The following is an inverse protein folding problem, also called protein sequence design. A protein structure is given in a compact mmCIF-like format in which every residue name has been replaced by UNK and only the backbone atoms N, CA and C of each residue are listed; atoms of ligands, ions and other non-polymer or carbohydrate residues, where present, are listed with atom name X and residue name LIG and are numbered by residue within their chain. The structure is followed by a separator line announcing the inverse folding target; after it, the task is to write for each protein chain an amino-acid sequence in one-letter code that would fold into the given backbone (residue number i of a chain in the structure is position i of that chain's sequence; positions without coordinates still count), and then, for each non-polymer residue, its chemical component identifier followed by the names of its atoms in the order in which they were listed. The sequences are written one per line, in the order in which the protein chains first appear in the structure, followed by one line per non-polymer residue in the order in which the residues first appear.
data_IF_030992974610
#
_entry.id   IF_030992974610
#
_cell.length_a   1.000
_cell.length_b   1.000
_cell.length_c   1.000
_cell.angle_alpha   90.00
_cell.angle_beta   90.00
_cell.angle_gamma   90.00
#
_symmetry.space_group_name_H-M   'P 1'
#
loop_
_entity.id
_entity.type
_entity.pdbx_description
1 polymer ?
#
# COMPACT_ATOMS: atom_id res chain seq x y z
N UNK A 1 59.64 -0.38 -34.82
CA UNK A 1 58.23 0.83 -34.65
C UNK A 1 57.12 -0.72 -34.60
N UNK A 2 56.68 -1.19 -32.77
CA UNK A 2 55.95 -2.20 -32.77
C UNK A 2 54.48 -1.66 -32.89
N UNK A 3 53.39 -1.89 -34.07
CA UNK A 3 52.55 -1.09 -33.74
C UNK A 3 51.18 -2.23 -32.80
N UNK A 4 51.07 -1.32 -31.56
CA UNK A 4 50.08 -1.87 -30.99
C UNK A 4 48.49 -1.73 -31.07
N UNK A 5 48.05 -2.68 -31.22
CA UNK A 5 46.47 -2.83 -31.81
C UNK A 5 45.48 -3.11 -30.70
N UNK A 6 44.74 -2.12 -30.21
CA UNK A 6 44.38 -1.74 -29.20
C UNK A 6 42.44 -2.51 -29.69
N UNK A 7 42.57 -3.80 -28.97
CA UNK A 7 41.26 -4.44 -29.45
C UNK A 7 40.22 -3.75 -28.26
N UNK A 8 39.19 -2.98 -28.82
CA UNK A 8 37.79 -2.45 -28.00
C UNK A 8 37.59 -3.68 -27.73
N UNK A 9 37.55 -4.23 -26.67
CA UNK A 9 36.28 -5.61 -26.24
C UNK A 9 35.21 -4.23 -25.68
N UNK A 10 33.58 -4.57 -26.83
CA UNK A 10 33.17 -3.98 -26.13
C UNK A 10 31.98 -5.64 -25.10
N UNK A 11 32.44 -4.98 -23.92
CA UNK A 11 31.53 -6.03 -22.95
C UNK A 11 29.95 -5.25 -22.87
N UNK A 12 28.95 -6.45 -23.88
CA UNK A 12 27.96 -6.10 -23.54
C UNK A 12 27.15 -6.66 -21.97
N UNK A 13 26.86 -6.13 -20.95
CA UNK A 13 26.37 -5.91 -20.12
C UNK A 13 24.93 -6.46 -20.34
N UNK A 14 24.50 -7.36 -20.02
CA UNK A 14 22.74 -7.89 -20.17
C UNK A 14 22.86 -7.38 -18.83
N UNK A 15 21.85 -6.47 -18.00
CA UNK A 15 21.41 -6.31 -17.20
C UNK A 15 19.60 -7.59 -17.29
N UNK A 16 19.98 -8.61 -17.04
CA UNK A 16 18.89 -9.31 -16.84
C UNK A 16 18.16 -8.79 -15.26
N UNK A 17 17.12 -7.87 -15.78
CA UNK A 17 16.31 -7.56 -14.13
C UNK A 17 15.40 -8.19 -13.75
N UNK A 18 15.76 -8.98 -12.41
CA UNK A 18 14.84 -10.00 -12.07
C UNK A 18 13.80 -9.19 -11.56
N UNK A 19 12.67 -9.53 -11.83
CA UNK A 19 11.13 -9.80 -11.67
C UNK A 19 10.96 -8.85 -10.52
N UNK A 20 10.28 -7.75 -9.64
CA UNK A 20 9.95 -7.51 -8.30
C UNK A 20 8.44 -8.45 -7.95
N UNK A 21 8.60 -8.85 -6.61
CA UNK A 21 7.72 -9.44 -5.98
C UNK A 21 7.49 -9.44 -4.27
N UNK A 22 6.16 -9.23 -4.18
CA UNK A 22 5.46 -8.99 -2.89
C UNK A 22 5.24 -10.32 -2.17
N UNK A 23 6.19 -10.58 -1.18
CA UNK A 23 5.51 -11.92 -0.31
C UNK A 23 4.90 -11.82 0.54
N UNK A 24 4.94 -10.67 1.77
CA UNK A 24 4.34 -10.46 2.52
C UNK A 24 3.82 -8.83 3.13
N UNK A 25 2.69 -8.38 3.37
CA UNK A 25 2.57 -6.79 4.31
C UNK A 25 2.56 -7.28 5.73
N UNK A 26 3.52 -6.29 6.40
CA UNK A 26 3.76 -6.68 8.16
C UNK A 26 3.70 -5.11 8.57
N UNK A 27 3.06 -4.92 9.41
CA UNK A 27 1.59 -5.75 9.58
C UNK A 27 0.72 -5.31 8.18
N UNK A 28 -0.86 -6.13 7.72
CA UNK A 28 -1.33 -6.23 7.01
C UNK A 28 -2.27 -4.90 6.92
N UNK A 29 -2.24 -4.38 7.86
CA UNK A 29 -3.35 -3.44 8.24
C UNK A 29 -2.45 -2.19 9.22
N UNK A 30 -3.23 -0.94 9.09
CA UNK A 30 -3.12 -0.15 9.78
C UNK A 30 -3.69 1.32 10.04
N UNK A 31 -3.12 2.39 10.58
CA UNK A 31 -3.54 3.83 10.60
C UNK A 31 -2.51 4.50 9.19
N UNK A 32 -3.28 5.78 9.14
CA UNK A 32 -2.34 6.42 8.16
C UNK A 32 -1.12 6.97 9.43
N UNK A 33 -0.05 7.15 8.24
CA UNK A 33 1.22 8.11 8.92
C UNK A 33 2.14 6.61 9.74
N UNK A 34 0.82 5.16 9.56
CA UNK A 34 1.80 4.12 9.99
C UNK A 34 3.19 3.87 9.33
N UNK A 35 3.99 2.83 10.17
CA UNK A 35 4.96 1.86 9.06
C UNK A 35 4.49 0.55 9.05
N UNK A 36 4.91 0.49 7.92
CA UNK A 36 4.96 -0.95 7.22
C UNK A 36 5.95 -1.35 6.59
N UNK A 37 5.74 -2.84 6.57
CA UNK A 37 7.34 -3.52 5.69
C UNK A 37 6.71 -4.26 5.17
N UNK A 38 6.91 -4.37 3.40
CA UNK A 38 6.80 -5.36 2.57
C UNK A 38 7.96 -6.26 2.27
N UNK A 39 7.57 -7.21 2.78
CA UNK A 39 8.81 -8.10 2.55
C UNK A 39 8.68 -9.02 0.84
N UNK A 40 9.62 -9.43 0.45
CA UNK A 40 9.81 -9.25 -1.11
C UNK A 40 11.34 -10.17 -1.70
N UNK A 41 11.52 -9.56 -2.66
CA UNK A 41 12.90 -9.62 -3.74
C UNK A 41 12.87 -8.49 -4.60
N UNK A 42 14.06 -8.74 -5.21
CA UNK A 42 14.66 -7.60 -5.99
C UNK A 42 14.07 -6.44 -6.21
N UNK A 43 13.79 -5.44 -5.19
CA UNK A 43 13.87 -4.43 -4.62
C UNK A 43 15.10 -3.64 -5.58
N UNK A 44 15.50 -1.98 -5.53
CA UNK A 44 16.28 -1.45 -5.82
C UNK A 44 17.09 -1.06 -4.03
N UNK A 45 17.93 -1.55 -3.89
CA UNK A 45 18.73 -1.03 -3.06
C UNK A 45 18.90 0.55 -2.85
N UNK A 46 18.98 1.43 -3.76
CA UNK A 46 19.47 2.60 -4.14
C UNK A 46 17.98 3.69 -4.69
N UNK A 47 17.09 3.48 -3.94
CA UNK A 47 15.79 4.26 -3.87
C UNK A 47 15.14 4.32 -5.15
N UNK A 48 15.66 3.85 -6.03
CA UNK A 48 15.10 3.40 -7.46
C UNK A 48 13.52 2.49 -7.23
N UNK A 49 12.75 2.89 -6.28
CA UNK A 49 11.34 2.07 -5.81
C UNK A 49 10.12 2.91 -5.76
N UNK A 50 8.91 2.66 -5.93
CA UNK A 50 8.22 3.74 -6.09
C UNK A 50 6.73 3.02 -5.28
N UNK A 51 6.35 3.21 -4.48
CA UNK A 51 5.28 2.06 -4.03
C UNK A 51 3.70 2.90 -3.75
N UNK A 52 2.99 2.07 -4.14
CA UNK A 52 1.24 2.82 -4.10
C UNK A 52 0.74 1.68 -3.46
N UNK A 53 -0.21 2.49 -2.65
CA UNK A 53 -1.50 1.36 -2.08
C UNK A 53 -2.95 1.91 -3.10
N UNK A 54 -2.93 0.91 -3.67
CA UNK A 54 -3.99 1.44 -5.13
C UNK A 54 -3.11 2.69 -5.62
N UNK A 55 -3.81 3.95 -5.71
CA UNK A 55 -3.23 4.72 -6.30
C UNK A 55 -2.61 5.91 -5.61
N UNK A 56 -2.14 5.73 -4.73
CA UNK A 56 -1.88 6.86 -3.73
C UNK A 56 0.24 6.20 -3.22
N UNK A 57 0.65 7.40 -4.09
CA UNK A 57 2.18 7.00 -3.86
C UNK A 57 2.40 7.21 -2.11
N UNK A 58 3.40 5.91 -1.32
CA UNK A 58 3.61 6.05 -0.21
C UNK A 58 4.94 6.84 -0.30
N UNK A 59 5.42 6.77 0.80
CA UNK A 59 6.68 6.96 1.24
C UNK A 59 7.56 6.30 2.07
N UNK A 60 8.82 5.78 1.25
CA UNK A 60 9.43 4.85 1.44
C UNK A 60 10.77 5.48 2.16
N UNK A 61 10.46 4.39 3.86
CA UNK A 61 11.54 4.92 4.76
C UNK A 61 13.45 3.99 4.56
N UNK A 62 12.93 2.94 3.85
CA UNK A 62 14.11 2.18 4.03
C UNK A 62 13.67 1.36 2.67
N UNK A 63 14.76 0.94 2.11
CA UNK A 63 15.06 -0.02 1.03
C UNK A 63 16.22 -1.16 1.10
N UNK A 64 15.91 -2.29 1.06
CA UNK A 64 17.25 -3.35 0.89
C UNK A 64 16.55 -4.15 -0.88
N UNK A 65 17.47 -5.33 -0.87
CA UNK A 65 16.33 -5.94 -2.22
C UNK A 65 15.55 -6.80 -1.53
N UNK A 66 15.04 -7.01 -0.35
CA UNK A 66 14.30 -8.28 -0.25
C UNK A 66 13.16 -7.39 0.73
N UNK A 67 13.35 -6.28 1.34
CA UNK A 67 12.50 -4.97 2.40
C UNK A 67 12.17 -3.77 1.63
N UNK A 68 11.06 -3.96 1.85
CA UNK A 68 10.48 -2.11 1.73
C UNK A 68 10.00 -1.57 3.15
N UNK A 69 10.65 -0.71 3.69
CA UNK A 69 9.49 -0.21 5.04
C UNK A 69 9.11 1.06 4.10
N UNK A 70 7.88 1.42 4.67
CA UNK A 70 7.05 2.95 3.80
C UNK A 70 5.91 3.25 4.94
N UNK A 71 5.78 3.75 5.09
CA UNK A 71 4.53 4.58 5.88
C UNK A 71 3.01 4.71 4.53
N UNK A 72 2.36 4.66 5.47
CA UNK A 72 0.36 4.60 4.21
C UNK A 72 0.20 6.13 4.12
N UNK A 73 -0.34 5.91 3.19
CA UNK A 73 -0.09 7.28 2.65
C UNK A 73 -1.96 7.84 3.15
N UNK A 74 -1.73 9.22 3.23
CA UNK A 74 -3.56 9.74 3.19
C UNK A 74 -4.37 9.45 2.60
N UNK A 75 -5.12 8.70 2.49
CA UNK A 75 -6.56 8.52 2.10
C UNK A 75 -6.19 7.03 1.23
N UNK A 76 -5.48 6.26 1.30
CA UNK A 76 -5.68 4.60 1.21
C UNK A 76 -6.81 3.74 1.79
N UNK A 77 -7.17 3.20 0.93
CA UNK A 77 -8.13 2.15 1.39
C UNK A 77 -7.89 0.48 1.03
N UNK A 78 -9.13 -0.54 1.52
CA UNK A 78 -8.86 -1.19 1.16
C UNK A 78 -7.97 -2.06 -0.36
N UNK A 79 -6.93 -2.10 -0.72
CA UNK A 79 -6.47 -2.50 -1.93
C UNK A 79 -5.07 -3.19 -1.95
N UNK A 80 -4.52 -3.93 -2.87
CA UNK A 80 -3.16 -4.59 -2.45
C UNK A 80 -2.26 -3.22 -2.73
N UNK A 81 -0.99 -3.81 -2.32
CA UNK A 81 0.26 -2.64 -2.36
C UNK A 81 0.69 -3.10 -4.03
N UNK A 82 1.09 -2.56 -4.35
CA UNK A 82 1.79 -2.25 -5.93
C UNK A 82 3.38 -1.98 -5.78
N UNK A 83 4.37 -2.16 -5.96
CA UNK A 83 5.65 -1.44 -5.95
C UNK A 83 6.30 -1.80 -7.76
N UNK A 84 6.98 -0.39 -8.04
CA UNK A 84 7.70 -0.46 -9.42
C UNK A 84 8.95 -0.11 -8.82
N UNK A 85 9.59 -1.06 -9.55
CA UNK A 85 11.55 -0.89 -9.55
C UNK A 85 12.11 -1.33 -10.70
N UNK A 86 13.00 -0.40 -11.17
CA UNK A 86 13.45 -0.27 -12.49
C UNK A 86 12.82 -0.67 -13.54
N UNK A 87 11.81 -0.04 -13.94
CA UNK A 87 10.70 -0.51 -15.20
C UNK A 87 9.71 -1.72 -15.14
N UNK A 88 9.92 -2.10 -13.92
CA UNK A 88 8.94 -3.53 -13.53
C UNK A 88 8.15 -3.15 -12.29
N UNK A 89 7.09 -3.65 -12.42
CA UNK A 89 5.88 -4.00 -12.12
C UNK A 89 5.39 -5.30 -10.66
N UNK A 90 5.22 -4.98 -9.48
CA UNK A 90 5.06 -6.16 -8.75
C UNK A 90 3.36 -5.88 -7.68
N UNK A 91 2.99 -6.74 -7.87
CA UNK A 91 1.24 -6.23 -6.69
C UNK A 91 1.51 -7.64 -6.04
N UNK A 92 1.45 -7.04 -4.43
CA UNK A 92 1.15 -8.28 -3.51
C UNK A 92 -0.26 -9.11 -4.39
N UNK A 93 -0.47 -10.29 -3.33
CA UNK A 93 -1.72 -11.35 -2.88
C UNK A 93 -2.51 -10.80 -2.20
N UNK A 94 -1.88 -9.37 -1.12
CA UNK A 94 -2.58 -9.36 0.42
C UNK A 94 -3.19 -8.16 0.02
N UNK A 95 -4.19 -8.17 -0.12
CA UNK A 95 -4.82 -6.54 0.37
C UNK A 95 -4.43 -5.89 1.98
N UNK A 96 -4.20 -4.58 1.93
CA UNK A 96 -4.11 -4.08 2.84
C UNK A 96 -5.23 -3.07 3.49
N UNK A 97 -5.36 -3.24 4.96
CA UNK A 97 -6.39 -2.65 5.62
C UNK A 97 -6.21 -1.31 6.42
N UNK A 98 -6.98 -0.75 6.12
CA UNK A 98 -6.94 0.92 6.46
C UNK A 98 -7.90 0.51 7.76
N UNK A 99 -7.33 0.84 9.66
CA UNK A 99 -7.74 1.19 10.59
C UNK A 99 -7.80 2.42 10.77
N UNK A 100 -9.00 2.83 11.02
CA UNK A 100 -9.32 4.24 11.50
C UNK A 100 -9.51 4.51 12.89
N UNK A 101 -8.92 5.42 13.77
CA UNK A 101 -8.65 5.42 15.06
C UNK A 101 -10.56 6.19 15.31
N UNK A 102 -10.70 5.37 15.49
CA UNK A 102 -12.42 6.25 16.24
C UNK A 102 -12.56 6.08 17.51
N UNK A 103 -13.05 7.70 17.69
CA UNK A 103 -13.13 8.36 19.34
C UNK A 103 -13.63 7.83 20.03
N UNK A 104 -15.26 7.13 19.54
CA UNK A 104 -16.29 6.23 20.02
C UNK A 104 -16.71 5.16 18.64
N UNK A 105 -17.49 4.36 19.55
CA UNK A 105 -17.74 3.35 18.82
C UNK A 105 -19.04 3.56 17.91
N UNK A 106 -19.10 3.43 16.98
CA UNK A 106 -20.76 4.09 15.63
C UNK A 106 -21.77 3.38 16.45
N UNK A 107 -22.78 4.43 16.87
CA UNK A 107 -24.11 3.82 17.75
C UNK A 107 -25.28 4.63 17.20
N UNK A 108 -26.25 4.15 17.40
CA UNK A 108 -27.68 4.42 16.69
C UNK A 108 -27.69 6.03 16.95
N UNK A 109 -27.51 6.44 18.12
CA UNK A 109 -27.57 7.62 19.38
C UNK A 109 -26.25 8.70 17.77
N UNK A 110 -25.87 8.37 17.27
CA UNK A 110 -24.52 9.39 16.28
C UNK A 110 -25.68 9.84 15.18
N UNK A 111 -26.40 8.80 14.67
CA UNK A 111 -27.60 8.88 13.42
C UNK A 111 -28.91 9.84 13.98
N UNK A 112 -29.11 9.96 15.49
CA UNK A 112 -30.47 10.51 15.84
C UNK A 112 -30.61 11.60 14.98
N UNK A 113 -29.97 12.83 14.45
CA UNK A 113 -30.79 13.98 13.98
C UNK A 113 -30.30 14.18 12.72
N UNK A 114 -30.19 12.44 12.16
CA UNK A 114 -30.30 12.49 10.53
C UNK A 114 -31.40 11.70 10.06
N UNK A 115 -31.80 10.96 11.18
CA UNK A 115 -33.66 10.17 11.22
C UNK A 115 -34.89 10.90 11.44
N UNK A 116 -34.70 12.27 12.01
CA UNK A 116 -36.10 13.18 11.32
C UNK A 116 -35.65 14.03 9.88
N UNK A 117 -37.12 13.71 9.30
CA UNK A 117 -37.65 14.09 8.30
C UNK A 117 -38.34 15.26 8.60
N UNK A 118 -38.14 16.60 8.43
CA UNK A 118 -38.47 17.76 8.92
C UNK A 118 -40.21 17.65 8.48
N UNK A 119 -40.47 17.26 6.82
CA UNK A 119 -41.62 17.18 5.90
C UNK A 119 -42.32 15.89 6.77
N UNK A 120 -41.95 14.59 7.14
CA UNK A 120 -42.58 13.65 7.33
C UNK A 120 -42.47 12.61 8.49
N UNK A 121 -41.78 13.38 9.62
CA UNK A 121 -41.51 12.88 11.10
C UNK A 121 -40.24 11.59 11.23
N UNK A 122 -40.18 11.39 11.84
CA UNK A 122 -39.29 9.86 12.32
C UNK A 122 -39.79 8.66 11.84
N UNK A 123 -38.94 8.38 10.67
CA UNK A 123 -39.82 7.70 9.38
C UNK A 123 -38.72 6.06 9.67
N UNK A 124 -37.64 5.96 10.46
CA UNK A 124 -36.87 4.75 10.13
C UNK A 124 -36.99 4.28 11.31
N UNK A 125 -37.71 2.51 11.28
CA UNK A 125 -37.46 1.76 12.41
C UNK A 125 -36.89 1.14 12.68
N UNK A 126 -35.76 0.82 11.84
CA UNK A 126 -34.45 0.18 12.22
C UNK A 126 -33.28 0.74 11.38
N UNK A 127 -32.26 1.00 12.35
CA UNK A 127 -30.68 0.99 11.63
C UNK A 127 -29.93 0.02 12.09
N UNK A 128 -29.19 -0.85 11.23
CA UNK A 128 -28.59 -1.44 11.21
C UNK A 128 -26.89 -1.08 11.07
N UNK A 129 -26.25 -1.28 11.93
CA UNK A 129 -24.62 -0.97 11.13
C UNK A 129 -24.04 -2.59 11.31
N UNK A 130 -23.18 -2.40 10.37
CA UNK A 130 -22.35 -4.01 9.76
C UNK A 130 -21.05 -3.39 9.20
N UNK A 131 -20.12 -4.43 9.87
CA UNK A 131 -18.85 -4.21 9.42
C UNK A 131 -19.05 -5.04 8.05
N UNK A 132 -18.68 -3.99 7.08
CA UNK A 132 -18.79 -4.47 5.66
C UNK A 132 -17.01 -4.59 5.23
N UNK A 133 -15.92 -4.33 6.08
CA UNK A 133 -14.57 -4.61 5.32
C UNK A 133 -13.93 -6.19 5.67
N UNK A 134 -14.98 -6.69 7.28
CA UNK A 134 -14.77 -7.56 7.85
C UNK A 134 -13.46 -7.52 8.67
N UNK A 135 -12.83 -6.02 9.45
CA UNK A 135 -12.40 -6.29 10.59
C UNK A 135 -12.59 -6.27 11.82
N UNK A 136 -14.19 -6.69 12.03
CA UNK A 136 -14.49 -7.45 13.07
C UNK A 136 -15.01 -5.48 13.97
N UNK A 137 -15.23 -4.66 13.47
CA UNK A 137 -15.16 -3.21 13.68
C UNK A 137 -16.86 -2.58 12.87
N UNK A 138 -17.76 -2.50 13.80
CA UNK A 138 -18.81 -2.03 12.71
C UNK A 138 -18.64 -0.42 13.20
#
# INVERSE_FOLDING_TARGET
MKKILYLLSIITFSLCQDIPFIESIEPAFGGFGSTIILNGGNFSPNDDNTVFFGGLEANILNATENELMVTIPYGAYYTPISVYTNGLYAVSNQHFDVIFDAAEELTASHLSNQLENPYLGAKYYDVKIADLNGDEIP
#
